data_IF_577368266033
#
_entry.id   IF_577368266033
#
_cell.length_a   1.000
_cell.length_b   1.000
_cell.length_c   1.000
_cell.angle_alpha   90.00
_cell.angle_beta   90.00
_cell.angle_gamma   90.00
#
_symmetry.space_group_name_H-M   'P 1'
#
loop_
_entity.id
_entity.type
_entity.pdbx_description
1 polymer ?
#
# COMPACT_ATOMS: atom_id res chain seq x y z
N UNK A 1 -0.48 15.61 19.22
CA UNK A 1 -0.17 14.05 18.95
C UNK A 1 1.96 14.71 19.80
N UNK A 2 2.44 14.29 20.66
CA UNK A 2 3.68 14.03 20.55
C UNK A 2 4.52 12.91 19.42
N UNK A 3 4.62 13.17 18.50
CA UNK A 3 5.76 12.41 17.65
C UNK A 3 6.71 12.47 18.39
N UNK A 4 7.63 10.85 19.24
CA UNK A 4 8.62 10.61 19.55
C UNK A 4 9.92 11.29 18.52
N UNK A 5 10.96 11.30 19.06
CA UNK A 5 12.35 12.13 18.66
C UNK A 5 12.57 10.97 17.58
N UNK A 6 12.33 12.00 16.26
CA UNK A 6 13.21 11.33 14.88
C UNK A 6 14.29 11.26 14.88
N UNK A 7 14.80 10.08 14.82
CA UNK A 7 16.24 9.38 14.53
C UNK A 7 16.22 9.46 13.61
N UNK A 8 17.25 9.99 12.72
CA UNK A 8 17.78 10.20 10.96
C UNK A 8 17.12 8.78 10.72
N UNK A 9 16.37 8.59 9.50
CA UNK A 9 16.22 7.02 8.98
C UNK A 9 17.16 6.79 7.85
N UNK A 10 16.75 5.58 8.32
CA UNK A 10 17.66 4.61 6.66
C UNK A 10 16.46 4.51 5.71
N UNK A 11 17.17 4.28 4.85
CA UNK A 11 16.53 4.40 3.55
C UNK A 11 15.42 3.28 3.61
N UNK A 12 14.15 2.92 3.00
CA UNK A 12 13.08 2.03 3.24
C UNK A 12 13.47 0.80 2.67
N UNK A 13 12.57 -0.20 3.67
CA UNK A 13 13.67 -1.91 3.32
C UNK A 13 12.27 -2.46 2.86
N UNK A 14 11.61 -3.70 2.47
CA UNK A 14 11.09 -4.29 1.84
C UNK A 14 10.06 -4.96 3.50
N UNK A 15 8.84 -4.50 3.56
CA UNK A 15 8.20 -5.05 4.42
C UNK A 15 7.82 -4.05 6.18
N UNK A 16 8.42 -3.09 5.72
CA UNK A 16 8.71 -1.35 6.74
C UNK A 16 7.58 -0.65 6.29
N UNK A 17 6.65 -0.33 7.16
CA UNK A 17 5.92 0.53 6.80
C UNK A 17 5.82 1.99 7.31
N UNK A 18 5.54 3.24 6.69
CA UNK A 18 5.80 4.49 6.81
C UNK A 18 4.77 5.39 6.45
N UNK A 19 4.58 6.29 7.38
CA UNK A 19 3.51 7.31 6.90
C UNK A 19 4.39 8.63 6.24
N UNK A 20 3.39 8.60 4.85
CA UNK A 20 4.15 9.38 3.82
C UNK A 20 3.21 9.76 3.11
N UNK A 21 3.76 11.39 2.74
CA UNK A 21 3.00 12.16 1.91
C UNK A 21 2.96 11.96 0.50
N UNK A 22 2.42 10.77 0.10
CA UNK A 22 2.34 10.90 -1.91
C UNK A 22 2.17 11.67 -3.12
N UNK A 23 2.00 12.87 -2.29
CA UNK A 23 2.29 14.54 -3.23
C UNK A 23 3.52 15.08 -2.86
N UNK A 24 4.36 14.75 -2.04
CA UNK A 24 5.71 14.96 -2.12
C UNK A 24 6.62 14.28 -3.05
N UNK A 25 6.60 15.24 -4.33
CA UNK A 25 7.62 14.57 -5.35
C UNK A 25 8.43 15.61 -5.74
N UNK A 26 9.40 14.83 -5.66
CA UNK A 26 10.87 15.68 -6.06
C UNK A 26 10.97 15.50 -7.78
N UNK A 27 10.70 16.59 -8.61
CA UNK A 27 11.29 16.11 -9.91
C UNK A 27 12.50 16.91 -10.48
N UNK A 28 13.06 16.13 -11.07
CA UNK A 28 14.01 16.96 -11.96
C UNK A 28 13.39 17.59 -13.29
N UNK A 29 13.43 18.86 -13.32
CA UNK A 29 12.22 19.61 -15.17
C UNK A 29 13.62 19.39 -15.57
N UNK A 30 13.40 19.60 -17.16
CA UNK A 30 14.26 19.62 -18.17
C UNK A 30 15.60 20.30 -18.25
N UNK A 31 15.40 21.64 -17.36
CA UNK A 31 16.53 22.76 -16.82
C UNK A 31 17.31 22.26 -16.00
N UNK A 32 17.35 20.86 -15.35
CA UNK A 32 17.68 20.28 -14.54
C UNK A 32 17.79 20.77 -12.90
N UNK A 33 16.65 21.25 -12.90
CA UNK A 33 16.33 21.93 -11.55
C UNK A 33 15.56 20.77 -10.71
N UNK A 34 15.61 20.88 -9.29
CA UNK A 34 14.64 20.38 -8.33
C UNK A 34 13.14 20.78 -8.26
N UNK A 35 12.41 20.00 -8.73
CA UNK A 35 11.15 20.77 -8.35
C UNK A 35 10.50 19.93 -7.12
N UNK A 36 9.96 21.29 -5.88
CA UNK A 36 9.73 19.89 -4.93
C UNK A 36 7.79 20.64 -5.20
N UNK A 37 7.20 19.39 -5.69
CA UNK A 37 5.48 19.96 -5.68
C UNK A 37 4.65 19.75 -4.05
N UNK A 38 3.93 20.38 -3.32
CA UNK A 38 3.08 19.79 -2.47
C UNK A 38 1.54 20.34 -3.17
N UNK A 39 1.11 19.89 -2.08
CA UNK A 39 -0.88 20.21 -2.51
C UNK A 39 -0.90 20.85 -1.21
N UNK A 40 -1.81 22.10 -1.69
CA UNK A 40 -2.10 23.03 -1.30
C UNK A 40 -3.53 23.03 -0.31
N UNK A 41 -3.99 23.63 0.76
CA UNK A 41 -5.68 23.21 1.15
C UNK A 41 -6.85 23.39 0.32
N UNK A 42 -6.55 23.86 -0.98
CA UNK A 42 -7.33 23.58 -1.84
C UNK A 42 -7.40 21.96 -2.75
N UNK A 43 -6.38 21.58 -2.41
CA UNK A 43 -5.93 20.26 -3.24
C UNK A 43 -5.50 20.68 -4.33
N UNK A 44 -4.88 21.90 -4.92
CA UNK A 44 -4.12 22.33 -6.08
C UNK A 44 -2.79 21.88 -5.76
N UNK A 45 -2.25 21.71 -6.71
CA UNK A 45 -1.04 21.27 -7.14
C UNK A 45 -0.10 22.48 -6.95
N UNK A 46 0.96 22.66 -5.77
CA UNK A 46 2.18 23.70 -5.51
C UNK A 46 3.31 23.53 -6.06
N UNK A 47 3.89 24.12 -7.19
CA UNK A 47 5.52 23.93 -7.39
C UNK A 47 6.49 25.08 -6.12
N UNK A 48 7.31 24.31 -5.05
CA UNK A 48 7.89 25.47 -4.26
C UNK A 48 9.41 25.68 -4.55
N UNK A 49 9.41 25.75 -5.76
CA UNK A 49 10.65 25.76 -6.88
C UNK A 49 10.45 27.23 -7.21
N UNK A 50 10.91 28.66 -7.01
CA UNK A 50 10.59 29.89 -7.10
C UNK A 50 10.90 30.09 -8.81
N UNK A 51 11.15 29.25 -9.41
CA UNK A 51 11.93 29.69 -10.60
C UNK A 51 11.55 28.94 -12.03
N UNK A 52 10.70 28.13 -11.72
CA UNK A 52 10.17 27.11 -13.04
C UNK A 52 8.60 27.09 -12.84
N UNK A 53 7.57 27.23 -13.63
CA UNK A 53 7.09 27.37 -14.15
C UNK A 53 5.82 25.82 -14.54
N UNK A 54 6.49 24.76 -14.40
CA UNK A 54 6.06 23.83 -14.70
C UNK A 54 5.22 23.10 -13.98
N UNK A 55 3.96 22.77 -14.62
CA UNK A 55 2.56 22.18 -14.30
C UNK A 55 3.26 20.25 -14.07
N UNK A 56 3.02 19.39 -13.50
CA UNK A 56 2.93 18.03 -13.72
C UNK A 56 1.63 17.86 -13.34
N UNK A 57 0.92 16.76 -13.81
CA UNK A 57 -0.20 16.18 -13.19
C UNK A 57 0.25 14.91 -12.46
N UNK A 58 -0.69 15.13 -11.50
CA UNK A 58 -0.54 13.94 -9.97
C UNK A 58 -1.66 13.00 -10.59
N UNK A 59 -1.05 11.59 -10.28
CA UNK A 59 -2.41 10.87 -10.59
C UNK A 59 -2.66 10.55 -9.04
N UNK A 60 -4.17 10.32 -9.47
CA UNK A 60 -4.82 10.66 -7.76
C UNK A 60 -4.78 8.65 -7.09
N UNK A 61 -3.54 8.80 -6.11
CA UNK A 61 -3.14 8.17 -5.08
C UNK A 61 -3.93 8.97 -3.57
N UNK A 62 -3.64 8.07 -2.70
CA UNK A 62 -4.56 8.51 -1.45
C UNK A 62 -4.43 9.78 -1.09
N UNK A 63 -5.21 10.83 -1.01
CA UNK A 63 -5.18 11.71 -0.16
C UNK A 63 -4.59 12.10 1.52
N UNK A 64 -3.79 12.90 1.34
CA UNK A 64 -3.33 13.32 2.60
C UNK A 64 -2.09 12.11 2.80
N UNK A 65 -1.14 11.71 4.70
CA UNK A 65 -0.90 10.81 4.33
C UNK A 65 -1.45 9.71 5.32
N UNK A 66 -1.05 8.96 4.75
CA UNK A 66 -1.58 7.09 4.62
C UNK A 66 -0.02 6.18 5.40
N UNK A 67 -0.32 5.16 6.27
CA UNK A 67 0.46 4.68 5.98
C UNK A 67 0.72 3.30 5.15
N UNK A 68 1.64 2.88 5.18
CA UNK A 68 2.08 2.24 3.71
C UNK A 68 3.24 0.89 4.17
N UNK A 69 2.97 0.47 3.04
CA UNK A 69 3.49 -1.24 3.26
C UNK A 69 4.75 -0.60 1.96
N UNK A 70 5.86 -1.04 2.45
CA UNK A 70 7.44 -1.48 0.66
C UNK A 70 7.11 -2.70 0.34
N UNK A 71 7.06 -2.78 -0.80
CA UNK A 71 6.56 -4.14 -1.25
C UNK A 71 8.20 -4.20 -2.30
N UNK A 72 8.90 -3.19 -2.61
CA UNK A 72 9.95 -3.41 -3.28
C UNK A 72 11.01 -4.02 -3.00
N UNK A 73 11.56 -5.19 -3.07
CA UNK A 73 12.66 -6.05 -2.69
C UNK A 73 13.67 -5.11 -2.23
N UNK A 74 14.27 -5.48 -1.67
CA UNK A 74 15.92 -4.67 -1.01
C UNK A 74 16.90 -5.25 -2.13
N UNK A 75 17.00 -5.80 -2.66
CA UNK A 75 18.01 -6.11 -3.75
C UNK A 75 17.64 -5.23 -4.60
N UNK A 76 16.76 -4.73 -4.87
CA UNK A 76 17.00 -3.19 -5.69
C UNK A 76 17.30 -2.00 -5.26
N UNK A 77 17.76 -2.01 -3.86
CA UNK A 77 17.99 -0.76 -2.79
C UNK A 77 19.51 -0.51 -2.63
N UNK A 78 20.60 -1.40 -2.97
CA UNK A 78 21.96 -1.45 -2.97
C UNK A 78 22.39 0.04 -4.20
N UNK A 79 23.76 0.52 -3.85
CA UNK A 79 23.93 1.70 -4.74
C UNK A 79 24.20 0.99 -6.12
N UNK A 80 24.30 -0.07 -6.55
CA UNK A 80 24.69 -0.28 -7.83
C UNK A 80 23.25 -0.74 -8.61
N UNK A 81 22.16 -1.05 -8.06
CA UNK A 81 20.78 -1.36 -8.53
C UNK A 81 19.81 -0.60 -7.65
N UNK A 82 20.40 0.59 -7.35
CA UNK A 82 19.01 1.30 -6.97
C UNK A 82 18.05 2.16 -7.86
N UNK A 83 16.52 2.07 -7.31
CA UNK A 83 15.69 2.26 -8.51
C UNK A 83 15.10 3.59 -7.64
N UNK A 84 14.14 4.37 -8.29
CA UNK A 84 13.98 6.11 -8.04
C UNK A 84 12.56 5.61 -7.04
N UNK A 85 11.98 4.48 -7.61
CA UNK A 85 10.64 4.51 -7.97
C UNK A 85 10.27 2.98 -6.44
N UNK A 86 9.65 3.49 -5.38
CA UNK A 86 9.15 1.96 -4.45
C UNK A 86 7.47 1.53 -5.19
N UNK A 87 7.48 0.66 -5.30
CA UNK A 87 6.14 -0.07 -4.83
C UNK A 87 6.00 -0.50 -3.44
N UNK A 88 4.22 -0.04 -3.41
CA UNK A 88 3.41 0.42 -1.91
C UNK A 88 2.37 -0.30 -2.21
N UNK A 89 1.86 -1.11 -0.81
CA UNK A 89 0.40 -0.94 -0.15
C UNK A 89 -0.03 -0.52 0.52
N UNK A 90 -1.33 0.37 -0.10
CA UNK A 90 -1.37 1.17 0.87
C UNK A 90 -2.16 0.54 2.44
N UNK A 91 -2.22 1.54 3.63
CA UNK A 91 -3.12 1.09 4.79
C UNK A 91 -4.16 1.71 5.20
N UNK A 92 -5.54 1.39 5.26
CA UNK A 92 -6.10 1.88 5.86
C UNK A 92 -6.92 1.52 7.23
N UNK A 93 -7.53 2.47 8.24
CA UNK A 93 -8.14 1.79 8.92
C UNK A 93 -9.79 1.91 9.04
N UNK A 94 -10.11 2.30 7.92
CA UNK A 94 -11.74 2.33 7.61
C UNK A 94 -12.10 0.46 6.82
N UNK A 95 -13.13 0.43 7.50
CA UNK A 95 -14.26 -1.00 7.01
C UNK A 95 -14.43 -1.13 5.36
N UNK A 96 -14.81 0.35 4.61
CA UNK A 96 -14.85 0.05 3.36
C UNK A 96 -14.72 -1.09 2.30
N UNK A 97 -13.41 -1.46 2.70
CA UNK A 97 -12.81 -2.62 1.62
C UNK A 97 -13.11 -3.97 2.70
N UNK A 98 -13.14 -4.21 3.59
CA UNK A 98 -13.96 -4.98 4.69
C UNK A 98 -14.33 -6.58 4.10
N UNK A 99 -13.61 -7.70 3.95
CA UNK A 99 -14.46 -8.81 3.18
C UNK A 99 -14.15 -9.06 1.66
N UNK A 100 -12.98 -8.11 0.87
CA UNK A 100 -12.63 -8.71 -0.28
C UNK A 100 -11.58 -9.55 0.04
N UNK A 101 -11.86 -10.04 -1.11
CA UNK A 101 -10.26 -11.19 -0.68
C UNK A 101 -8.59 -10.43 -0.98
N UNK A 102 -8.59 -9.26 -1.81
CA UNK A 102 -7.63 -8.27 -2.21
C UNK A 102 -7.35 -7.76 -0.69
N UNK A 103 -8.10 -7.74 0.01
CA UNK A 103 -7.74 -6.74 1.46
C UNK A 103 -7.13 -8.05 2.46
N UNK A 104 -6.31 -7.53 3.07
CA UNK A 104 -5.60 -8.18 4.13
C UNK A 104 -5.79 -7.44 5.78
N UNK A 105 -6.60 -7.94 6.75
CA UNK A 105 -6.76 -7.11 7.91
C UNK A 105 -5.02 -7.67 8.83
N UNK A 106 -4.40 -6.57 9.10
CA UNK A 106 -3.37 -6.14 10.00
C UNK A 106 -3.74 -6.05 11.54
N UNK A 107 -3.94 -6.58 12.68
CA UNK A 107 -3.88 -6.36 13.83
C UNK A 107 -2.78 -5.56 14.02
N UNK A 108 -2.92 -4.26 14.84
CA UNK A 108 -1.77 -3.26 15.77
C UNK A 108 -0.64 -3.74 16.60
N UNK A 109 0.14 -3.81 16.42
CA UNK A 109 1.19 -5.04 17.70
C UNK A 109 2.30 -3.83 17.90
N UNK A 110 3.15 -4.46 18.86
CA UNK A 110 4.28 -3.37 18.86
C UNK A 110 5.62 -3.96 18.08
N UNK A 111 5.31 -4.09 17.18
CA UNK A 111 6.45 -4.59 15.89
C UNK A 111 5.98 -4.03 14.74
N UNK A 112 5.01 -4.08 14.25
CA UNK A 112 4.54 -2.90 13.43
C UNK A 112 3.94 -1.33 12.94
N UNK A 113 3.94 -1.07 14.82
CA UNK A 113 3.94 -0.07 15.10
C UNK A 113 2.42 0.92 15.13
N UNK A 114 1.83 0.27 14.15
CA UNK A 114 0.58 0.97 13.81
C UNK A 114 -0.63 1.16 14.96
N UNK A 115 -1.11 2.35 15.20
CA UNK A 115 -1.85 2.45 16.47
C UNK A 115 -3.00 1.93 16.27
N UNK A 116 -3.78 1.70 15.33
CA UNK A 116 -5.03 1.09 15.05
C UNK A 116 -5.28 -0.43 14.39
N UNK A 117 -5.67 -1.73 14.36
CA UNK A 117 -5.99 -2.40 13.26
C UNK A 117 -6.37 -1.57 12.19
N UNK A 118 -5.73 -2.38 11.28
CA UNK A 118 -5.24 -1.85 9.78
C UNK A 118 -6.09 -2.66 8.70
N UNK A 119 -6.28 -2.29 7.32
CA UNK A 119 -6.47 -3.36 6.70
C UNK A 119 -5.49 -3.17 5.74
N UNK A 120 -4.51 -4.06 4.60
CA UNK A 120 -3.92 -4.01 3.84
C UNK A 120 -4.47 -3.86 2.22
N UNK A 121 -4.44 -2.66 1.82
CA UNK A 121 -5.40 -2.66 0.16
C UNK A 121 -4.42 -2.95 -1.06
N UNK A 122 -4.24 -4.31 -0.56
CA UNK A 122 -3.37 -4.88 -2.11
C UNK A 122 -4.12 -4.73 -3.93
N UNK A 123 -5.19 -4.45 -3.71
CA UNK A 123 -5.85 -4.25 -5.06
C UNK A 123 -5.29 -2.49 -5.14
N UNK A 124 -4.85 -1.82 -4.39
CA UNK A 124 -4.39 -1.05 -4.38
C UNK A 124 -3.10 -0.35 -4.60
N UNK A 125 -2.15 -1.05 -4.63
CA UNK A 125 -0.62 -1.59 -4.77
C UNK A 125 -0.47 -0.27 -6.05
N UNK A 126 0.53 0.64 -5.47
CA UNK A 126 0.70 1.80 -6.24
C UNK A 126 2.52 1.94 -6.25
N UNK A 127 3.29 3.01 -7.09
CA UNK A 127 4.77 3.19 -7.12
C UNK A 127 4.51 4.61 -6.96
N UNK A 128 5.39 4.88 -5.84
CA UNK A 128 5.72 6.26 -6.13
C UNK A 128 7.33 6.46 -5.74
N UNK A 129 7.99 7.54 -5.95
CA UNK A 129 9.23 8.40 -6.37
C UNK A 129 9.56 8.08 -4.30
N UNK A 130 10.90 7.77 -4.50
CA UNK A 130 11.26 7.30 -3.93
C UNK A 130 11.91 8.49 -2.78
N UNK A 131 11.60 10.04 -3.14
CA UNK A 131 11.90 11.10 -2.19
C UNK A 131 10.55 11.56 -1.68
N UNK A 132 9.68 10.93 -1.86
CA UNK A 132 8.47 10.40 -1.02
C UNK A 132 8.46 10.24 0.41
N UNK A 133 9.54 9.28 0.78
CA UNK A 133 10.48 8.92 1.90
C UNK A 133 11.33 10.21 2.74
N UNK A 134 11.68 10.62 2.41
CA UNK A 134 12.92 11.97 2.61
C UNK A 134 11.71 13.27 3.47
N UNK A 135 12.07 13.48 4.76
CA UNK A 135 12.14 15.11 4.92
C UNK A 135 12.10 16.65 3.82
N UNK A 136 11.63 17.32 4.66
CA UNK A 136 12.17 18.43 4.35
C UNK A 136 13.23 18.93 3.81
N UNK A 137 14.66 18.51 4.46
CA UNK A 137 15.85 18.10 5.07
C UNK A 137 16.63 17.24 4.00
N UNK A 138 15.61 16.63 3.21
CA UNK A 138 16.24 15.62 2.50
C UNK A 138 16.82 14.03 3.16
N UNK A 139 16.52 14.29 4.27
CA UNK A 139 16.72 12.98 5.55
C UNK A 139 15.13 11.83 5.26
N UNK A 140 15.94 10.44 5.49
CA UNK A 140 15.35 9.22 5.10
C UNK A 140 14.10 9.10 6.14
N UNK A 141 12.52 9.37 6.05
CA UNK A 141 11.78 9.13 7.34
C UNK A 141 11.98 7.99 8.46
N UNK A 142 12.16 8.63 9.08
CA UNK A 142 11.43 7.16 10.58
C UNK A 142 10.17 6.28 10.15
N UNK A 143 10.60 5.25 10.18
CA UNK A 143 9.90 4.36 9.69
C UNK A 143 9.12 4.10 10.98
N UNK A 144 7.77 3.50 10.40
CA UNK A 144 6.55 3.18 11.93
C UNK A 144 6.81 1.77 12.26
N UNK A 145 7.54 0.87 11.96
CA UNK A 145 7.12 -0.20 12.37
C UNK A 145 7.65 -1.45 10.95
N UNK A 146 7.14 -2.79 11.31
CA UNK A 146 7.84 -4.02 10.38
C UNK A 146 6.60 -5.25 10.10
N UNK A 147 6.44 -5.87 9.13
CA UNK A 147 5.05 -6.42 9.37
C UNK A 147 5.83 -7.72 9.70
N UNK A 148 5.08 -8.39 10.25
CA UNK A 148 5.24 -9.95 10.77
C UNK A 148 5.43 -10.98 9.40
N UNK A 149 6.03 -12.01 9.39
CA UNK A 149 6.60 -12.83 8.32
C UNK A 149 5.38 -13.21 8.15
N UNK A 150 4.39 -13.86 8.99
CA UNK A 150 3.00 -14.22 8.37
C UNK A 150 2.09 -13.50 7.75
N UNK A 151 2.27 -11.78 8.29
CA UNK A 151 1.78 -10.79 7.25
C UNK A 151 2.19 -10.62 5.75
N UNK A 152 3.21 -10.70 5.67
CA UNK A 152 4.03 -10.88 4.95
C UNK A 152 3.43 -11.85 3.68
N UNK A 153 3.60 -13.29 4.03
CA UNK A 153 3.48 -13.93 3.57
C UNK A 153 1.54 -14.41 3.00
N UNK A 154 0.58 -13.78 4.12
CA UNK A 154 -1.03 -13.26 3.46
C UNK A 154 -0.73 -11.80 2.45
N UNK A 155 0.05 -11.72 2.42
CA UNK A 155 0.07 -10.35 1.43
C UNK A 155 0.46 -10.71 0.56
N UNK A 156 1.52 -11.51 -0.13
CA UNK A 156 2.14 -12.03 -0.52
C UNK A 156 1.08 -13.08 -1.73
N UNK A 157 -0.11 -13.74 -1.38
CA UNK A 157 -0.70 -14.93 -1.72
C UNK A 157 -1.73 -14.15 -2.67
N UNK A 158 -2.21 -12.56 -2.26
CA UNK A 158 -3.30 -11.68 -2.02
C UNK A 158 -2.55 -11.02 -3.15
N UNK A 159 -1.38 -10.48 -3.42
CA UNK A 159 -0.48 -10.20 -4.54
C UNK A 159 -0.32 -11.53 -5.78
N UNK A 160 -0.02 -12.20 -5.46
CA UNK A 160 -0.48 -13.27 -6.70
C UNK A 160 -1.96 -13.28 -7.32
N UNK A 161 -2.60 -13.87 -6.43
CA UNK A 161 -3.96 -13.67 -6.80
C UNK A 161 -4.37 -12.48 -7.71
N UNK A 162 -4.21 -10.84 -7.23
CA UNK A 162 -4.81 -9.90 -7.83
C UNK A 162 -4.09 -10.07 -9.09
N UNK A 163 -2.73 -9.90 -9.61
CA UNK A 163 -2.16 -9.74 -10.37
C UNK A 163 -2.33 -11.11 -11.81
N UNK A 164 -2.83 -12.21 -10.81
CA UNK A 164 -2.41 -13.55 -11.95
C UNK A 164 -1.37 -14.00 -12.16
N UNK A 165 -0.58 -14.15 -10.93
CA UNK A 165 0.93 -14.21 -10.96
C UNK A 165 0.98 -15.87 -11.05
N UNK A 166 1.80 -16.38 -11.80
CA UNK A 166 1.79 -17.98 -12.47
C UNK A 166 1.37 -18.81 -11.01
N UNK A 167 1.78 -19.27 -9.79
CA UNK A 167 1.18 -20.05 -8.68
C UNK A 167 -0.45 -19.21 -8.08
N UNK A 168 -1.53 -18.69 -9.46
CA UNK A 168 -2.10 -17.66 -8.72
C UNK A 168 -3.54 -18.87 -7.99
N UNK A 169 -3.75 -18.80 -6.62
CA UNK A 169 -4.50 -20.03 -5.64
C UNK A 169 -5.44 -20.00 -6.65
N UNK A 170 -5.90 -19.41 -7.28
CA UNK A 170 -7.38 -19.60 -7.99
C UNK A 170 -8.49 -19.01 -7.60
N UNK A 171 -10.06 -19.93 -7.65
CA UNK A 171 -11.55 -19.66 -7.53
C UNK A 171 -11.32 -20.17 -5.54
N UNK A 172 -11.05 -21.28 -5.20
CA UNK A 172 -10.81 -21.71 -4.30
C UNK A 172 -9.94 -20.84 -2.96
N UNK A 173 -9.09 -19.88 -3.76
CA UNK A 173 -8.59 -19.50 -2.14
C UNK A 173 -9.24 -18.33 -2.56
N UNK A 174 -10.09 -17.67 -3.37
CA UNK A 174 -11.44 -16.62 -3.80
C UNK A 174 -11.95 -16.80 -2.29
N UNK A 175 -13.08 -18.16 -2.59
CA UNK A 175 -14.01 -18.61 -2.16
C UNK A 175 -13.82 -18.42 -0.39
N UNK A 176 -12.38 -19.16 -0.37
CA UNK A 176 -12.24 -19.14 1.06
C UNK A 176 -11.63 -18.00 2.00
N UNK A 177 -11.02 -17.17 1.19
CA UNK A 177 -10.75 -15.60 1.69
C UNK A 177 -11.79 -14.88 1.49
N UNK A 178 -12.92 -14.67 0.58
CA UNK A 178 -14.11 -13.72 0.93
C UNK A 178 -14.98 -13.50 1.87
N UNK A 179 -15.52 -12.55 2.13
CA UNK A 179 -16.53 -12.37 3.08
C UNK A 179 -18.07 -13.33 2.93
N UNK A 180 -18.56 -13.59 4.02
CA UNK A 180 -20.05 -14.27 3.25
C UNK A 180 -21.02 -13.15 2.84
N UNK A 181 -20.97 -12.08 3.01
CA UNK A 181 -21.73 -10.85 2.90
C UNK A 181 -21.37 -10.88 1.09
N UNK A 182 -19.76 -11.06 0.60
CA UNK A 182 -19.61 -10.62 -0.79
C UNK A 182 -19.90 -12.03 -1.40
N UNK A 183 -19.54 -13.27 -0.71
CA UNK A 183 -19.48 -14.52 -1.20
C UNK A 183 -21.73 -14.74 -1.85
N UNK A 184 -22.36 -13.58 -1.51
CA UNK A 184 -23.77 -13.84 -1.61
C UNK A 184 -23.69 -13.22 -2.36
N UNK A 185 -23.43 -11.84 -2.92
CA UNK A 185 -23.61 -11.02 -3.67
C UNK A 185 -23.22 -11.64 -5.31
N UNK A 186 -21.90 -12.09 -4.94
CA UNK A 186 -21.26 -13.09 -6.56
C UNK A 186 -21.70 -14.04 -6.63
N UNK A 187 -22.87 -15.01 -6.07
CA UNK A 187 -22.46 -16.31 -5.78
C UNK A 187 -23.54 -16.58 -7.56
N UNK A 188 -24.09 -15.81 -8.14
CA UNK A 188 -25.39 -15.87 -9.06
C UNK A 188 -23.85 -15.95 -10.32
N UNK A 189 -22.59 -15.64 -10.05
CA UNK A 189 -22.16 -15.19 -11.05
C UNK A 189 -20.66 -16.22 -11.27
N UNK A 190 -20.74 -17.37 -10.04
CA UNK A 190 -19.99 -18.21 -9.90
C UNK A 190 -19.67 -19.12 -11.35
N UNK A 191 -18.41 -19.40 -11.79
CA UNK A 191 -18.55 -20.58 -13.07
C UNK A 191 -19.08 -21.32 -13.34
N UNK A 192 -18.87 -22.25 -12.33
CA UNK A 192 -19.06 -23.64 -11.85
C UNK A 192 -20.37 -24.39 -11.23
N UNK A 193 -20.62 -25.16 -10.85
CA UNK A 193 -21.52 -25.80 -9.92
C UNK A 193 -20.37 -26.25 -8.73
N UNK A 194 -19.55 -26.71 -9.17
CA UNK A 194 -18.49 -27.24 -7.71
C UNK A 194 -18.38 -25.96 -7.39
N UNK A 195 -17.92 -24.86 -7.53
CA UNK A 195 -17.07 -23.38 -7.31
C UNK A 195 -19.02 -22.66 -6.04
N UNK A 196 -20.08 -23.08 -6.65
CA UNK A 196 -20.94 -22.96 -6.09
C UNK A 196 -21.27 -23.88 -5.08
N UNK A 197 -20.61 -25.12 -4.90
CA UNK A 197 -21.04 -25.95 -3.77
C UNK A 197 -20.14 -25.65 -2.50
N UNK A 198 -18.67 -24.99 -3.20
CA UNK A 198 -17.86 -24.97 -2.31
C UNK A 198 -18.50 -23.45 -1.13
N UNK A 199 -18.63 -22.39 -1.71
CA UNK A 199 -19.22 -21.17 -1.58
C UNK A 199 -20.24 -21.38 -0.73
N UNK A 200 -20.87 -22.15 -1.04
CA UNK A 200 -22.47 -23.11 -0.42
C UNK A 200 -21.80 -23.44 1.41
N UNK A 201 -21.16 -24.35 0.97
CA UNK A 201 -20.49 -24.70 2.16
C UNK A 201 -20.18 -24.11 3.04
N UNK A 202 -18.91 -22.89 2.39
CA UNK A 202 -18.24 -21.74 3.64
C UNK A 202 -19.63 -20.94 3.81
N UNK A 203 -20.42 -20.41 3.34
CA UNK A 203 -21.83 -19.63 4.05
C UNK A 203 -22.57 -20.61 4.83
N UNK A 204 -22.29 -21.78 5.01
CA UNK A 204 -23.10 -22.35 6.06
C UNK A 204 -22.28 -22.56 6.98
N UNK A 205 -20.99 -22.75 6.87
CA UNK A 205 -20.12 -22.87 8.21
C UNK A 205 -19.71 -21.41 9.11
N UNK A 206 -19.80 -20.19 7.96
CA UNK A 206 -19.60 -18.82 8.70
C UNK A 206 -20.94 -18.49 9.56
N UNK A 207 -22.03 -19.36 9.25
CA UNK A 207 -23.34 -19.19 10.31
C UNK A 207 -23.71 -19.93 11.58
N UNK A 208 -22.64 -21.18 11.36
CA UNK A 208 -22.71 -21.67 12.54
C UNK A 208 -21.67 -21.37 13.97
#
# INVERSE_FOLDING_TARGET
MNWGERVSGQKPRQGWMYFINPYRVSLRCKFGHHHIYEINELGEIECKTISCTQVINSSRVFRGEHPYIVWTSDQFQDESKYIQTLTLIPLTSQETYKGLPTVYPINSTSTNGLSYNSFALVHQICTVDANCFKDSQGDWLKRVGQLEKADKEAIEERLKYFLNLGDNPGEDWFIKNASPELLQKVFNYLPDETTKSMAREKLIDDLR
#
